data_IF_671226125438
#
_entry.id   IF_671226125438
#
_cell.length_a   1.000
_cell.length_b   1.000
_cell.length_c   1.000
_cell.angle_alpha   90.00
_cell.angle_beta   90.00
_cell.angle_gamma   90.00
#
_symmetry.space_group_name_H-M   'P 1'
#
loop_
_entity.id
_entity.type
_entity.pdbx_description
1 polymer ?
#
# COMPACT_ATOMS: atom_id res chain seq x y z
N UNK A 1 -13.31 -10.57 10.43
CA UNK A 1 -12.89 -9.60 9.66
C UNK A 1 -11.58 -9.53 10.05
N UNK A 2 -10.41 -9.65 9.61
CA UNK A 2 -9.12 -8.86 9.75
C UNK A 2 -8.75 -7.89 9.57
N UNK A 3 -8.84 -6.86 10.14
CA UNK A 3 -8.39 -5.03 10.00
C UNK A 3 -7.59 -5.10 9.56
N UNK A 4 -6.32 -5.45 9.50
CA UNK A 4 -4.66 -5.65 9.44
C UNK A 4 -4.21 -5.01 7.89
N UNK A 5 -4.84 -4.05 7.39
CA UNK A 5 -4.12 -3.34 5.79
C UNK A 5 -3.64 -2.30 6.45
N UNK A 6 -2.60 -2.14 6.52
CA UNK A 6 -1.70 -1.08 6.37
C UNK A 6 -0.76 -1.05 4.64
N UNK A 7 -2.02 -1.26 3.90
CA UNK A 7 -2.10 -1.50 2.75
C UNK A 7 -2.26 -0.26 1.78
N UNK A 8 -1.86 1.00 2.91
CA UNK A 8 -1.77 2.48 1.69
C UNK A 8 -0.25 2.97 1.06
N UNK A 9 -0.72 3.99 0.21
CA UNK A 9 0.23 4.09 -0.63
C UNK A 9 1.39 5.00 0.35
N UNK A 10 1.25 4.81 1.57
CA UNK A 10 1.94 5.01 2.51
C UNK A 10 2.22 3.94 3.62
N UNK A 11 3.30 3.80 4.12
CA UNK A 11 3.47 2.51 5.41
C UNK A 11 4.38 2.69 6.11
N UNK A 12 3.63 2.38 7.50
CA UNK A 12 4.46 2.61 8.81
C UNK A 12 5.06 1.76 9.43
N UNK A 13 6.38 0.94 9.85
CA UNK A 13 7.13 -0.19 10.20
C UNK A 13 8.13 0.03 10.19
N UNK A 14 8.43 -0.77 11.34
CA UNK A 14 9.78 -0.54 12.81
C UNK A 14 10.23 0.78 12.85
N UNK A 15 9.39 2.20 12.83
CA UNK A 15 9.73 3.59 13.33
C UNK A 15 10.09 3.98 11.99
N UNK A 16 9.97 3.02 10.52
CA UNK A 16 10.30 4.33 9.52
C UNK A 16 9.05 3.97 8.19
N UNK A 17 8.87 5.21 7.74
CA UNK A 17 7.54 5.69 6.55
C UNK A 17 8.32 4.95 5.83
N UNK A 18 7.53 4.05 4.69
CA UNK A 18 7.90 3.20 3.44
C UNK A 18 6.94 4.31 2.39
N UNK A 19 7.11 4.63 1.07
CA UNK A 19 6.13 5.43 0.16
C UNK A 19 5.98 4.93 -0.77
N UNK A 20 5.29 4.18 -1.49
CA UNK A 20 5.03 3.39 -2.66
C UNK A 20 5.54 4.33 -3.41
N UNK A 21 6.26 3.58 -5.04
CA UNK A 21 6.15 4.52 -6.27
C UNK A 21 5.15 4.89 -6.87
N UNK A 22 4.96 5.62 -8.22
CA UNK A 22 4.05 5.50 -8.70
C UNK A 22 3.50 4.35 -9.63
N UNK A 23 4.52 3.61 -10.03
CA UNK A 23 4.53 2.56 -10.59
C UNK A 23 3.55 1.17 -9.56
N UNK A 24 4.34 1.11 -8.58
CA UNK A 24 3.66 0.49 -7.64
C UNK A 24 2.02 1.21 -6.96
N UNK A 25 1.63 2.04 -6.84
CA UNK A 25 0.47 2.67 -7.11
C UNK A 25 -0.36 2.59 -8.44
N UNK A 26 0.06 2.18 -9.18
CA UNK A 26 -1.02 1.88 -10.45
C UNK A 26 -0.85 -0.09 -10.52
N UNK A 27 -0.06 -0.84 -10.28
CA UNK A 27 0.01 -1.60 -10.10
C UNK A 27 -1.19 -2.03 -8.90
N UNK A 28 -1.54 -1.25 -7.82
CA UNK A 28 -2.24 -1.91 -6.78
C UNK A 28 -3.86 -1.17 -7.19
N UNK A 29 -3.50 -0.44 -8.08
CA UNK A 29 -5.10 0.30 -8.65
C UNK A 29 -5.63 -0.83 -9.37
N UNK A 30 -4.77 -0.96 -10.17
CA UNK A 30 -5.27 -2.39 -11.60
C UNK A 30 -5.97 -3.71 -10.54
N UNK A 31 -4.86 -4.10 -9.49
CA UNK A 31 -5.56 -5.55 -8.69
C UNK A 31 -7.15 -4.85 -8.47
N UNK A 32 -7.21 -3.80 -7.90
CA UNK A 32 -8.82 -3.13 -7.24
C UNK A 32 -9.49 -2.99 -8.43
N UNK A 33 -9.21 -2.65 -9.13
CA UNK A 33 -10.38 -2.78 -10.55
C UNK A 33 -10.53 -3.48 -11.20
N UNK A 34 -10.36 -4.55 -11.26
CA UNK A 34 -10.21 -6.08 -11.83
C UNK A 34 -10.75 -7.08 -11.11
#
# INVERSE_FOLDING_TARGET
MNTNRNEGPISYKNKKFSIYSLEEIEKLLEHFLS
#
